data_IF_163590686532
#
_entry.id   IF_163590686532
#
_cell.length_a   1.000
_cell.length_b   1.000
_cell.length_c   1.000
_cell.angle_alpha   90.00
_cell.angle_beta   90.00
_cell.angle_gamma   90.00
#
_symmetry.space_group_name_H-M   'P 1'
#
loop_
_entity.id
_entity.type
_entity.pdbx_description
1 polymer ?
#
# COMPACT_ATOMS: atom_id res chain seq x y z
N UNK A 1 -6.02 -10.46 15.14
CA UNK A 1 -5.12 -9.93 13.49
C UNK A 1 -4.01 -10.87 13.12
N UNK A 2 -3.73 -12.08 12.28
CA UNK A 2 -2.80 -11.87 12.20
C UNK A 2 -1.87 -11.70 11.60
N UNK A 3 -0.74 -12.17 10.97
CA UNK A 3 0.62 -11.15 10.86
C UNK A 3 0.37 -10.70 8.86
N UNK A 4 0.27 -10.32 8.37
CA UNK A 4 0.08 -9.77 6.81
C UNK A 4 -1.11 -10.00 6.75
N UNK A 5 -2.48 -9.54 7.30
CA UNK A 5 -4.02 -9.34 7.78
C UNK A 5 -4.04 -7.90 6.55
N UNK A 6 -5.11 -8.32 6.11
CA UNK A 6 -6.01 -6.63 5.50
C UNK A 6 -6.52 -5.74 6.42
N UNK A 7 -6.80 -4.78 6.57
CA UNK A 7 -7.43 -3.61 7.40
C UNK A 7 -8.52 -2.82 6.60
N UNK A 8 -9.66 -2.96 6.71
CA UNK A 8 -10.49 -1.99 5.54
C UNK A 8 -10.92 -0.53 6.96
N UNK A 9 -9.96 0.61 5.86
CA UNK A 9 -10.55 2.41 6.34
C UNK A 9 -9.76 3.16 5.30
N UNK A 10 -10.47 4.33 4.86
CA UNK A 10 -10.20 5.41 4.21
C UNK A 10 -9.26 6.62 4.36
N UNK A 11 -9.64 6.80 6.16
CA UNK A 11 -9.37 7.84 6.75
C UNK A 11 -7.02 7.70 6.78
N UNK A 12 -6.58 8.52 6.55
CA UNK A 12 -5.42 8.54 6.58
C UNK A 12 -4.91 8.55 7.66
N UNK A 13 -5.57 9.57 8.66
CA UNK A 13 -5.30 9.38 10.10
C UNK A 13 -5.36 8.11 10.91
N UNK A 14 -6.40 7.24 10.48
CA UNK A 14 -6.47 5.47 11.11
C UNK A 14 -5.08 4.52 10.63
N UNK A 15 -4.70 5.08 9.31
CA UNK A 15 -3.91 4.69 8.40
C UNK A 15 -2.83 4.55 9.43
N UNK A 16 -2.58 5.60 9.67
CA UNK A 16 -0.96 6.37 10.26
C UNK A 16 -0.98 5.62 11.75
N UNK A 17 -2.08 5.69 11.87
CA UNK A 17 -2.21 5.36 13.52
C UNK A 17 -1.32 3.67 14.00
N UNK A 18 -2.45 2.85 12.74
CA UNK A 18 -2.68 1.26 13.06
C UNK A 18 -1.57 1.27 12.32
N UNK A 19 -0.49 1.40 11.79
CA UNK A 19 0.17 1.33 10.28
C UNK A 19 1.87 1.64 11.45
N UNK A 20 2.29 2.53 12.34
CA UNK A 20 2.92 2.97 13.27
C UNK A 20 2.95 1.19 14.34
N UNK A 21 2.18 1.01 14.43
CA UNK A 21 1.90 -0.55 15.59
C UNK A 21 1.93 -1.70 15.07
N UNK A 22 1.66 -1.45 13.90
CA UNK A 22 1.11 -2.67 12.52
C UNK A 22 2.19 -2.65 11.44
N UNK A 23 3.19 -2.72 11.45
CA UNK A 23 3.65 -2.75 9.79
C UNK A 23 3.62 -3.66 9.11
N UNK A 24 3.10 -4.63 9.21
CA UNK A 24 2.57 -5.93 8.62
C UNK A 24 1.32 -5.92 7.90
N UNK A 25 0.35 -4.94 8.25
CA UNK A 25 -0.84 -5.29 7.65
C UNK A 25 -0.94 -4.54 6.63
N UNK A 26 -2.11 -5.23 5.79
CA UNK A 26 -1.93 -4.17 4.27
C UNK A 26 -3.31 -3.68 4.52
N UNK A 27 -3.30 -2.14 4.33
CA UNK A 27 -4.52 -1.44 4.23
C UNK A 27 -5.58 -1.43 2.93
N UNK A 28 -7.06 -1.81 3.49
CA UNK A 28 -7.42 -1.59 1.88
C UNK A 28 -8.80 -0.69 2.00
N UNK A 29 -8.64 -0.15 1.07
CA UNK A 29 -9.88 0.73 0.76
C UNK A 29 -11.58 0.60 0.90
N UNK A 30 -11.98 0.52 2.30
CA UNK A 30 -13.52 0.16 2.47
C UNK A 30 -14.67 1.18 2.79
N UNK A 31 -15.55 1.42 1.76
CA UNK A 31 -16.28 2.51 1.56
C UNK A 31 -17.76 2.17 1.70
N UNK A 32 -18.26 3.19 1.76
CA UNK A 32 -19.80 2.52 1.96
C UNK A 32 -20.41 2.74 3.49
N UNK A 33 -21.76 2.72 4.00
CA UNK A 33 -22.76 2.54 5.46
C UNK A 33 -21.95 1.28 5.71
N UNK A 34 -22.13 1.78 7.04
CA UNK A 34 -21.36 0.55 8.18
C UNK A 34 -21.47 -0.98 8.31
N UNK A 35 -23.06 -0.95 7.59
CA UNK A 35 -23.68 -2.43 7.65
C UNK A 35 -22.50 -3.40 6.25
N UNK A 36 -22.69 -2.25 5.58
CA UNK A 36 -22.10 -3.01 4.12
C UNK A 36 -20.34 -2.99 3.70
N UNK A 37 -20.23 -2.75 5.04
CA UNK A 37 -18.68 -2.62 5.85
C UNK A 37 -18.19 -4.29 6.05
N UNK A 38 -19.87 -3.75 7.44
CA UNK A 38 -19.71 -5.20 8.28
C UNK A 38 -19.86 -6.38 7.75
N UNK A 39 -20.70 -6.52 6.41
CA UNK A 39 -21.05 -7.49 5.60
C UNK A 39 -19.71 -7.82 4.92
N UNK A 40 -18.91 -6.97 4.18
CA UNK A 40 -17.61 -6.96 3.54
C UNK A 40 -16.42 -8.18 4.43
N UNK A 41 -16.24 -7.65 5.51
CA UNK A 41 -15.67 -8.41 6.55
C UNK A 41 -15.93 -9.79 7.22
N UNK A 42 -17.43 -10.05 7.41
CA UNK A 42 -17.94 -11.46 7.12
C UNK A 42 -18.00 -12.01 6.32
N UNK A 43 -18.02 -11.31 4.89
CA UNK A 43 -17.61 -12.28 3.58
C UNK A 43 -15.86 -12.83 3.37
N UNK A 44 -15.27 -12.33 4.58
CA UNK A 44 -13.92 -12.11 4.23
C UNK A 44 -13.17 -11.75 3.05
N UNK A 45 -14.06 -10.51 2.68
CA UNK A 45 -12.88 -9.89 1.39
C UNK A 45 -11.76 -8.59 2.67
N UNK A 46 -12.03 -8.57 3.75
CA UNK A 46 -11.03 -8.14 4.38
C UNK A 46 -10.92 -8.51 5.59
N UNK A 47 -9.91 -8.71 6.43
CA UNK A 47 -9.37 -9.08 7.58
C UNK A 47 -9.91 -8.33 8.92
N UNK A 48 -9.93 -7.37 8.86
CA UNK A 48 -10.26 -6.11 9.81
C UNK A 48 -10.55 -4.84 9.46
N UNK A 49 -12.25 -4.12 10.38
CA UNK A 49 -11.86 -2.90 10.32
C UNK A 49 -11.59 -2.15 11.19
N UNK A 50 -11.31 -0.72 10.86
CA UNK A 50 -11.16 0.45 11.94
C UNK A 50 -12.79 1.43 11.86
N UNK A 51 -13.23 0.97 12.80
CA UNK A 51 -14.94 1.60 12.86
C UNK A 51 -15.26 2.83 13.73
N UNK A 52 -15.93 3.60 14.04
CA UNK A 52 -16.69 4.49 15.37
C UNK A 52 -17.44 3.54 15.33
N UNK A 53 -17.44 3.71 16.99
CA UNK A 53 -17.97 2.67 17.84
C UNK A 53 -19.67 3.05 18.00
N UNK A 54 -19.78 5.05 17.76
CA UNK A 54 -20.94 5.31 17.41
C UNK A 54 -22.24 4.72 16.36
N UNK A 55 -20.98 4.21 14.91
CA UNK A 55 -21.72 3.72 14.23
C UNK A 55 -22.06 2.26 14.53
N UNK A 56 -21.69 1.71 15.53
CA UNK A 56 -21.54 0.24 15.53
C UNK A 56 -22.94 -0.20 16.59
N UNK A 57 -23.08 1.00 17.81
CA UNK A 57 -23.90 1.44 18.57
C UNK A 57 -25.09 1.48 18.37
N UNK A 58 -25.77 2.36 17.15
CA UNK A 58 -26.40 2.52 16.33
C UNK A 58 -26.95 1.16 15.46
N UNK A 59 -26.34 0.59 15.10
CA UNK A 59 -26.21 -0.85 14.62
C UNK A 59 -27.50 -1.66 15.32
N UNK A 60 -26.40 -1.90 16.27
CA UNK A 60 -27.46 -2.46 17.43
C UNK A 60 -28.62 -2.40 18.45
N UNK A 61 -28.34 -0.87 18.33
CA UNK A 61 -29.76 -0.33 18.18
C UNK A 61 -31.04 -0.99 17.62
N UNK A 62 -30.90 -0.92 16.27
CA UNK A 62 -31.65 -1.31 15.08
C UNK A 62 -32.32 -2.57 14.63
N UNK A 63 -31.06 -3.47 15.50
CA UNK A 63 -31.48 -5.21 15.32
C UNK A 63 -30.86 -5.32 14.67
N UNK A 64 -29.77 -4.56 13.87
CA UNK A 64 -29.25 -5.05 12.29
C UNK A 64 -27.56 -6.04 12.55
N UNK A 65 -27.49 -6.00 13.73
CA UNK A 65 -26.72 -7.01 14.14
C UNK A 65 -26.83 -8.86 14.71
N UNK A 66 -28.08 -8.12 15.31
CA UNK A 66 -28.30 -9.20 16.00
C UNK A 66 -28.40 -10.53 15.08
N UNK A 67 -28.27 -12.15 15.79
CA UNK A 67 -27.68 -13.48 15.48
C UNK A 67 -26.46 -13.69 14.63
N UNK A 68 -25.62 -12.39 14.90
CA UNK A 68 -24.15 -11.95 14.22
C UNK A 68 -23.50 -11.81 14.95
N UNK A 69 -23.40 -12.61 15.79
CA UNK A 69 -22.52 -12.02 17.99
C UNK A 69 -21.36 -13.02 17.43
N UNK A 70 -21.60 -14.15 16.92
CA UNK A 70 -20.23 -15.25 17.15
C UNK A 70 -19.62 -14.99 16.10
N UNK A 71 -20.36 -14.17 15.09
CA UNK A 71 -18.84 -13.88 13.87
C UNK A 71 -18.26 -12.83 13.79
N UNK A 72 -18.43 -11.83 15.07
CA UNK A 72 -17.59 -10.52 15.47
C UNK A 72 -16.96 -10.25 16.82
N UNK A 73 -16.07 -10.50 16.22
CA UNK A 73 -15.12 -9.79 17.46
C UNK A 73 -15.02 -8.42 17.43
N UNK A 74 -14.68 -7.54 18.65
CA UNK A 74 -14.42 -5.85 18.55
C UNK A 74 -13.41 -5.59 19.84
N UNK A 75 -12.78 -4.98 19.11
CA UNK A 75 -11.50 -4.61 20.22
C UNK A 75 -11.78 -2.91 20.35
N UNK A 76 -12.16 -2.41 21.92
CA UNK A 76 -12.54 -0.67 21.75
C UNK A 76 -11.10 0.29 21.83
N UNK A 77 -11.00 0.93 20.85
CA UNK A 77 -9.25 1.07 21.13
C UNK A 77 -9.76 2.96 21.86
N UNK A 78 -8.87 3.26 22.70
CA UNK A 78 -9.12 4.39 23.86
C UNK A 78 -8.99 5.80 22.92
N UNK A 79 -9.62 6.70 23.20
CA UNK A 79 -9.77 7.94 22.84
C UNK A 79 -8.05 8.32 22.99
N UNK A 80 -7.84 8.29 24.11
CA UNK A 80 -6.10 8.91 24.45
C UNK A 80 -5.07 7.89 23.65
N UNK A 81 -5.54 6.98 23.02
CA UNK A 81 -4.20 6.76 21.96
C UNK A 81 -4.71 6.55 20.37
N UNK A 82 -5.47 7.31 20.01
CA UNK A 82 -6.92 7.56 19.02
C UNK A 82 -7.64 8.84 18.75
N UNK A 83 -6.47 9.57 19.37
CA UNK A 83 -7.60 10.82 19.22
C UNK A 83 -8.62 10.90 18.03
N UNK A 84 -9.88 11.45 18.29
CA UNK A 84 -10.77 11.59 16.94
C UNK A 84 -10.18 12.61 16.05
N UNK A 85 -11.07 12.68 14.32
CA UNK A 85 -10.49 14.00 13.65
C UNK A 85 -10.94 15.05 14.25
N UNK A 86 -10.56 16.59 14.02
CA UNK A 86 -11.00 17.45 14.46
C UNK A 86 -12.23 17.48 13.63
N UNK A 87 -12.94 18.28 15.00
CA UNK A 87 -14.51 18.69 14.67
C UNK A 87 -15.51 17.23 14.25
N UNK A 88 -14.99 15.96 14.62
CA UNK A 88 -15.55 14.82 14.27
C UNK A 88 -16.74 14.76 15.50
N UNK A 89 -17.90 14.52 14.72
CA UNK A 89 -19.57 14.66 15.48
C UNK A 89 -19.74 16.17 15.53
N UNK A 90 -18.99 17.01 15.23
CA UNK A 90 -20.20 18.56 15.47
C UNK A 90 -20.92 18.38 14.86
N UNK A 91 -22.33 19.71 14.93
CA UNK A 91 -22.98 19.75 13.63
C UNK A 91 -22.79 20.89 13.05
N UNK A 92 -22.95 21.85 12.57
CA UNK A 92 -22.38 23.02 12.15
C UNK A 92 -23.65 23.12 11.13
N UNK A 93 -24.62 24.57 11.55
CA UNK A 93 -25.44 25.39 10.52
C UNK A 93 -24.86 26.37 9.83
N UNK A 94 -24.86 26.52 8.61
CA UNK A 94 -23.93 27.43 7.68
C UNK A 94 -25.11 28.29 7.29
N UNK A 95 -24.75 29.82 6.89
CA UNK A 95 -25.53 30.78 6.30
C UNK A 95 -24.64 31.68 5.43
N UNK A 96 -25.07 32.01 4.39
CA UNK A 96 -24.32 33.18 3.89
C UNK A 96 -23.71 34.45 4.49
N UNK A 97 -22.58 34.60 4.18
CA UNK A 97 -22.27 35.57 4.93
C UNK A 97 -22.33 36.74 5.06
N UNK A 98 -23.04 37.10 4.37
CA UNK A 98 -24.22 38.60 4.12
C UNK A 98 -25.48 38.56 5.17
N UNK A 99 -25.50 37.43 5.54
CA UNK A 99 -26.99 37.08 6.52
C UNK A 99 -26.50 36.95 7.87
N UNK A 100 -25.61 36.88 8.54
CA UNK A 100 -24.70 36.64 9.27
C UNK A 100 -25.49 37.50 10.41
N UNK A 101 -25.68 38.88 10.64
CA UNK A 101 -26.35 39.71 11.37
C UNK A 101 -27.89 39.76 11.59
N UNK A 102 -27.84 39.44 10.08
CA UNK A 102 -30.01 38.69 10.44
C UNK A 102 -29.83 37.87 11.32
N UNK A 103 -28.93 36.47 11.01
CA UNK A 103 -29.28 35.21 11.72
C UNK A 103 -28.34 35.21 13.05
N UNK A 104 -28.13 36.35 13.76
CA UNK A 104 -27.45 36.16 14.92
C UNK A 104 -27.90 35.51 16.29
N UNK A 105 -29.34 36.05 16.48
CA UNK A 105 -30.29 35.91 17.16
C UNK A 105 -30.62 34.12 17.11
N UNK A 106 -30.71 33.50 15.99
CA UNK A 106 -30.91 32.41 15.91
C UNK A 106 -29.68 32.06 16.10
N UNK A 107 -28.27 32.00 15.42
CA UNK A 107 -27.00 31.34 15.89
C UNK A 107 -27.20 31.29 17.42
N UNK A 108 -27.29 32.52 18.31
CA UNK A 108 -27.34 32.22 19.80
C UNK A 108 -28.27 31.63 20.99
N UNK A 109 -29.45 31.05 19.98
CA UNK A 109 -30.47 29.77 20.41
C UNK A 109 -30.20 28.59 20.17
N UNK A 110 -29.36 28.32 18.67
CA UNK A 110 -29.11 26.97 18.39
C UNK A 110 -27.21 26.30 18.51
N UNK A 111 -26.77 27.42 19.39
CA UNK A 111 -25.02 27.06 18.96
C UNK A 111 -24.85 26.71 20.72
N UNK A 112 -23.96 25.75 21.00
CA UNK A 112 -23.44 24.91 21.87
C UNK A 112 -21.85 25.36 22.12
N UNK A 113 -21.64 26.90 23.37
CA UNK A 113 -20.59 27.22 23.00
C UNK A 113 -19.53 26.15 23.66
N UNK A 114 -19.74 25.42 24.35
CA UNK A 114 -18.41 24.93 24.75
C UNK A 114 -18.41 23.73 23.76
N UNK A 115 -18.98 23.26 22.59
CA UNK A 115 -18.84 22.63 21.30
C UNK A 115 -18.06 23.26 20.22
N UNK A 116 -18.49 24.32 20.34
CA UNK A 116 -17.57 25.45 19.25
C UNK A 116 -16.38 25.82 19.75
N UNK A 117 -16.03 25.98 20.83
CA UNK A 117 -14.81 26.31 21.67
C UNK A 117 -14.20 24.97 21.59
N UNK A 118 -14.18 23.91 21.59
CA UNK A 118 -13.58 22.98 21.32
C UNK A 118 -13.40 22.57 20.23
N UNK A 119 -14.18 22.43 18.90
CA UNK A 119 -13.52 22.55 17.61
C UNK A 119 -12.99 23.22 16.80
N UNK A 120 -12.82 24.59 17.94
CA UNK A 120 -12.17 25.82 17.39
C UNK A 120 -10.68 25.40 17.84
N UNK A 121 -10.69 25.09 18.74
CA UNK A 121 -9.33 24.55 19.74
C UNK A 121 -8.77 23.42 18.74
N UNK A 122 -9.99 22.48 18.30
CA UNK A 122 -9.16 21.55 17.99
C UNK A 122 -8.33 21.84 15.84
N UNK A 123 -9.59 22.80 15.73
CA UNK A 123 -8.88 23.40 14.33
C UNK A 123 -7.66 24.11 14.46
N UNK A 124 -7.63 24.98 15.18
CA UNK A 124 -6.37 26.14 15.60
C UNK A 124 -5.05 25.16 15.74
N UNK A 125 -5.38 23.56 16.48
CA UNK A 125 -4.21 22.69 16.30
C UNK A 125 -3.52 21.97 14.80
N UNK A 126 -4.81 21.84 14.53
CA UNK A 126 -4.58 21.37 12.90
C UNK A 126 -3.76 22.51 12.11
N UNK A 127 -4.27 23.46 11.98
CA UNK A 127 -3.88 24.65 11.29
C UNK A 127 -2.35 24.97 11.60
N UNK A 128 -1.88 24.75 12.97
CA UNK A 128 -0.96 24.85 13.35
C UNK A 128 -0.14 24.25 12.98
N UNK A 129 -0.32 22.61 12.62
CA UNK A 129 0.47 21.56 11.97
C UNK A 129 0.17 21.69 10.00
N UNK A 130 -0.04 22.77 9.17
CA UNK A 130 0.04 23.17 8.21
C UNK A 130 -0.93 21.97 7.40
N UNK A 131 -1.78 21.22 8.28
CA UNK A 131 -2.55 20.15 8.11
C UNK A 131 -3.75 20.84 6.97
N UNK A 132 -4.16 20.05 6.33
CA UNK A 132 -5.63 19.73 5.74
C UNK A 132 -6.59 18.72 6.07
N UNK A 133 -7.77 18.50 5.46
CA UNK A 133 -8.93 17.65 6.14
C UNK A 133 -7.98 16.02 5.78
N UNK A 134 -6.95 16.13 5.31
CA UNK A 134 -6.16 14.68 4.56
C UNK A 134 -5.12 14.66 5.60
N UNK A 135 -4.79 15.25 6.28
CA UNK A 135 -3.27 15.22 7.61
C UNK A 135 -3.47 14.24 7.99
N UNK A 136 -2.79 13.46 8.75
CA UNK A 136 -2.69 11.95 9.61
C UNK A 136 -3.01 12.70 10.95
N UNK A 137 -3.32 13.31 11.41
CA UNK A 137 -3.68 14.20 12.77
C UNK A 137 -5.08 13.58 13.48
N UNK A 138 -5.14 12.99 14.77
CA UNK A 138 -6.20 13.19 15.34
C UNK A 138 -5.88 14.47 16.70
N UNK A 139 -6.61 15.06 16.47
CA UNK A 139 -6.91 16.13 17.70
C UNK A 139 -7.97 16.18 18.62
N UNK A 140 -8.53 16.05 19.72
CA UNK A 140 -9.67 15.82 20.62
C UNK A 140 -9.17 16.98 21.49
N UNK A 141 -10.58 17.89 21.78
CA UNK A 141 -10.54 18.83 23.07
C UNK A 141 -11.60 18.27 23.79
N UNK A 142 -11.87 18.49 25.15
CA UNK A 142 -12.75 18.58 25.94
C UNK A 142 -12.19 19.33 27.00
N UNK A 143 -13.17 20.68 27.08
CA UNK A 143 -12.70 21.33 27.86
C UNK A 143 -11.29 22.21 27.47
N UNK A 144 -10.96 21.96 28.66
CA UNK A 144 -8.90 22.36 29.09
C UNK A 144 -8.35 20.69 28.28
N UNK A 145 -8.65 19.89 28.25
CA UNK A 145 -8.05 18.74 28.28
C UNK A 145 -7.73 18.76 26.93
N UNK A 146 -6.60 18.29 26.66
CA UNK A 146 -6.02 18.48 24.86
C UNK A 146 -5.48 16.75 24.32
N UNK A 147 -6.11 16.44 23.14
CA UNK A 147 -5.13 15.03 22.75
C UNK A 147 -4.81 15.25 21.74
N UNK A 148 -3.54 15.27 21.29
CA UNK A 148 -2.63 14.80 19.57
C UNK A 148 -2.38 13.65 19.84
N UNK A 149 -2.52 13.40 18.58
CA UNK A 149 -1.55 12.37 17.63
C UNK A 149 -1.78 12.80 16.60
N UNK A 150 -0.04 13.22 16.09
CA UNK A 150 0.16 13.55 14.29
C UNK A 150 1.58 13.01 13.84
N UNK A 151 1.30 12.03 12.73
CA UNK A 151 2.06 10.93 12.27
C UNK A 151 2.92 11.77 11.01
N UNK A 152 3.90 12.06 10.46
CA UNK A 152 4.87 13.05 10.02
C UNK A 152 4.33 12.92 8.52
N UNK A 153 4.51 13.82 8.03
CA UNK A 153 3.79 14.01 6.59
C UNK A 153 4.06 12.50 5.48
N UNK A 154 5.11 12.32 5.47
CA UNK A 154 6.10 11.74 4.70
C UNK A 154 5.35 9.68 5.00
N UNK A 155 4.77 9.91 6.28
CA UNK A 155 4.33 7.81 7.06
C UNK A 155 4.56 6.96 5.93
N UNK A 156 3.69 7.48 4.74
CA UNK A 156 2.96 6.46 3.77
C UNK A 156 4.24 6.01 2.99
N UNK A 157 5.49 6.70 2.66
CA UNK A 157 6.74 6.83 1.86
C UNK A 157 7.38 6.11 3.17
N UNK A 158 7.48 6.17 4.09
CA UNK A 158 8.39 5.63 5.13
C UNK A 158 7.71 4.27 5.79
N UNK A 159 6.44 3.85 5.82
CA UNK A 159 5.99 2.60 5.80
C UNK A 159 6.22 1.76 5.02
N UNK A 160 5.70 2.20 3.40
CA UNK A 160 6.17 1.42 2.06
C UNK A 160 7.65 0.88 2.12
N UNK A 161 8.95 1.67 2.68
CA UNK A 161 10.12 1.19 2.70
C UNK A 161 10.44 0.81 3.83
N UNK A 162 8.99 -0.01 5.13
CA UNK A 162 9.44 -0.83 5.51
C UNK A 162 9.79 -0.11 6.80
N UNK A 163 10.36 1.26 6.55
CA UNK A 163 10.49 1.95 8.23
C UNK A 163 9.84 2.43 9.33
N UNK A 164 9.94 2.26 10.58
CA UNK A 164 9.10 2.92 11.41
C UNK A 164 9.42 3.97 11.12
N UNK A 165 7.65 4.81 11.80
CA UNK A 165 7.77 6.56 11.79
C UNK A 165 7.16 6.50 13.01
N UNK A 166 7.60 7.68 13.75
CA UNK A 166 6.97 8.23 15.29
C UNK A 166 5.96 9.22 14.84
N UNK A 167 5.36 8.58 16.38
CA UNK A 167 3.84 9.42 15.94
C UNK A 167 4.11 10.65 17.33
N UNK A 168 4.33 11.84 17.03
CA UNK A 168 3.82 12.94 17.90
C UNK A 168 2.63 12.74 19.22
N UNK A 169 3.14 12.94 19.97
CA UNK A 169 2.01 12.49 20.78
C UNK A 169 2.11 13.68 22.20
N UNK A 170 1.05 14.38 22.55
CA UNK A 170 0.58 15.02 23.32
C UNK A 170 -0.84 14.91 24.55
N UNK A 171 -0.87 14.73 25.55
CA UNK A 171 -2.21 14.68 26.65
C UNK A 171 -1.61 15.78 27.43
N UNK A 172 -2.45 16.50 27.67
CA UNK A 172 -2.82 17.47 28.57
C UNK A 172 -3.18 18.78 28.17
N UNK A 173 -3.14 19.69 29.27
CA UNK A 173 -3.75 21.10 29.12
C UNK A 173 -3.23 21.90 27.68
N UNK A 174 -4.91 22.26 27.08
CA UNK A 174 -4.96 23.14 25.66
C UNK A 174 -3.53 24.04 25.59
N UNK A 175 -3.68 24.93 26.97
CA UNK A 175 -2.75 26.12 27.10
C UNK A 175 -1.37 26.04 27.40
N UNK A 176 -1.06 24.61 27.35
CA UNK A 176 0.28 24.22 27.54
C UNK A 176 0.75 23.62 26.42
N UNK A 177 0.04 23.43 25.18
CA UNK A 177 0.68 22.70 24.20
C UNK A 177 1.17 23.74 23.43
N UNK A 178 2.31 22.70 23.05
CA UNK A 178 3.62 23.08 21.99
C UNK A 178 3.78 22.23 20.94
N UNK A 179 3.45 22.95 20.07
CA UNK A 179 3.31 21.47 18.61
C UNK A 179 4.75 21.54 18.51
N UNK A 180 5.09 20.38 18.53
CA UNK A 180 6.66 19.63 17.81
C UNK A 180 6.32 18.73 16.81
N UNK A 181 6.46 19.51 15.53
CA UNK A 181 5.79 18.57 14.48
C UNK A 181 7.31 16.82 14.19
N UNK A 182 7.47 15.57 14.01
CA UNK A 182 8.19 14.74 13.93
C UNK A 182 8.72 15.02 12.90
N UNK A 183 10.15 15.08 12.69
CA UNK A 183 10.92 15.61 12.00
C UNK A 183 10.79 14.17 11.15
N UNK A 184 11.18 14.36 10.10
CA UNK A 184 11.40 13.28 8.55
C UNK A 184 12.82 13.10 8.97
N UNK A 185 13.09 12.09 9.48
CA UNK A 185 14.47 11.17 9.77
C UNK A 185 14.96 10.34 8.48
N UNK A 186 15.72 11.10 7.40
CA UNK A 186 15.97 10.22 6.48
C UNK A 186 16.83 9.17 6.63
N UNK A 187 16.11 8.60 5.89
CA UNK A 187 17.34 6.66 6.68
C UNK A 187 18.63 6.49 6.79
N UNK A 188 18.70 6.26 8.06
CA UNK A 188 20.41 6.58 8.76
C UNK A 188 21.10 5.53 7.41
N UNK A 189 21.83 6.02 6.64
CA UNK A 189 22.79 4.97 6.26
C UNK A 189 23.35 3.96 6.86
N UNK A 190 22.76 2.57 6.55
CA UNK A 190 23.27 1.30 7.17
C UNK A 190 24.74 1.49 6.40
N UNK A 191 25.79 1.04 7.39
CA UNK A 191 26.86 0.57 7.47
C UNK A 191 26.78 -0.70 6.15
N UNK A 192 27.90 0.09 5.23
CA UNK A 192 28.01 -1.48 4.15
C UNK A 192 28.45 -2.52 4.79
N UNK A 193 27.56 -3.80 4.64
CA UNK A 193 27.66 -5.08 4.71
C UNK A 193 28.90 -5.64 4.19
N UNK A 194 30.16 -5.76 4.53
CA UNK A 194 31.44 -6.24 3.59
C UNK A 194 30.94 -7.43 3.65
N UNK A 195 31.26 -8.01 2.47
CA UNK A 195 31.23 -9.36 1.57
C UNK A 195 30.31 -9.24 0.35
N UNK A 196 29.98 -11.01 0.28
CA UNK A 196 28.70 -11.42 -0.91
C UNK A 196 27.70 -10.19 -0.47
N UNK A 197 27.15 -9.60 -2.18
CA UNK A 197 25.38 -8.74 -1.76
C UNK A 197 24.58 -9.51 -2.92
N UNK A 198 23.74 -9.42 -3.01
CA UNK A 198 22.69 -9.32 -3.85
C UNK A 198 22.76 -7.97 -4.82
N UNK A 199 22.48 -8.04 -6.07
CA UNK A 199 22.54 -6.96 -6.88
C UNK A 199 21.19 -6.99 -7.80
N UNK A 200 19.97 -6.53 -7.39
CA UNK A 200 19.16 -6.46 -7.67
C UNK A 200 18.36 -5.79 -8.57
N UNK A 201 17.63 -5.98 -9.98
CA UNK A 201 16.82 -5.57 -11.13
C UNK A 201 15.58 -5.21 -10.70
N UNK A 202 14.88 -5.59 -9.03
CA UNK A 202 13.94 -5.23 -8.73
C UNK A 202 13.14 -4.02 -8.51
N UNK A 203 14.47 -3.09 -7.45
CA UNK A 203 14.20 -1.65 -7.01
C UNK A 203 13.28 -1.60 -6.01
N UNK A 204 13.05 -2.83 -4.89
CA UNK A 204 12.47 -2.72 -3.59
C UNK A 204 13.36 -2.71 -2.33
N UNK A 205 13.35 -0.77 -1.81
CA UNK A 205 14.04 -0.54 -0.84
C UNK A 205 13.40 -1.73 0.51
N UNK A 206 12.45 -1.88 0.64
CA UNK A 206 12.03 -2.73 1.51
C UNK A 206 11.99 -3.84 1.50
N UNK A 207 12.67 -4.76 0.66
CA UNK A 207 12.99 -6.21 0.33
C UNK A 207 14.69 -6.47 0.86
N UNK A 208 15.62 -4.49 0.43
CA UNK A 208 16.70 -4.56 0.96
C UNK A 208 16.99 -4.46 2.37
N UNK A 209 15.94 -3.77 3.05
CA UNK A 209 15.69 -3.47 4.05
C UNK A 209 15.56 -4.47 5.52
N UNK A 210 14.60 -5.68 4.63
CA UNK A 210 14.39 -6.53 5.39
C UNK A 210 15.49 -7.63 4.93
N UNK A 211 16.63 -7.96 4.16
CA UNK A 211 17.11 -8.50 3.72
C UNK A 211 18.58 -8.33 4.97
N UNK A 212 18.75 -6.49 5.16
CA UNK A 212 19.84 -5.92 5.53
C UNK A 212 19.60 -6.30 7.11
N UNK A 213 18.43 -6.31 7.57
CA UNK A 213 17.95 -6.90 9.29
C UNK A 213 18.63 -8.36 9.48
N UNK A 214 18.85 -8.97 8.93
CA UNK A 214 18.92 -10.27 8.34
C UNK A 214 20.57 -10.41 8.30
N UNK A 215 21.11 -8.87 8.27
CA UNK A 215 22.52 -9.12 8.16
C UNK A 215 23.25 -9.80 6.15
N UNK A 216 22.05 -9.26 5.62
CA UNK A 216 22.36 -9.64 4.00
C UNK A 216 22.46 -8.83 3.14
N UNK A 217 23.50 -8.00 2.91
CA UNK A 217 23.80 -6.95 1.42
C UNK A 217 23.10 -7.16 0.28
N UNK A 218 21.83 -5.95 -0.19
CA UNK A 218 21.61 -5.97 -1.48
C UNK A 218 21.56 -4.61 -1.95
N UNK A 219 22.11 -4.29 -3.38
CA UNK A 219 21.94 -3.17 -4.14
C UNK A 219 20.92 -3.41 -5.34
N UNK A 220 20.26 -2.34 -5.19
CA UNK A 220 18.94 -1.94 -6.28
C UNK A 220 19.61 -1.40 -7.30
N UNK A 221 19.96 -1.71 -8.88
CA UNK A 221 20.06 -1.35 -10.18
C UNK A 221 19.45 -1.53 -10.84
N UNK A 222 18.57 -0.51 -11.41
CA UNK A 222 17.30 0.06 -12.62
C UNK A 222 18.11 0.17 -13.72
N UNK A 223 17.84 -1.49 -13.71
CA UNK A 223 18.52 -1.21 -15.72
C UNK A 223 17.04 -1.01 -16.77
N UNK A 224 15.83 -0.96 -16.19
CA UNK A 224 14.91 0.07 -17.24
C UNK A 224 14.06 0.60 -16.54
N UNK A 225 13.62 1.87 -17.51
CA UNK A 225 12.49 2.83 -17.34
C UNK A 225 11.63 2.65 -17.74
N UNK A 226 10.14 2.90 -16.95
CA UNK A 226 9.19 2.84 -17.14
C UNK A 226 8.18 4.23 -17.76
N UNK A 227 8.19 4.48 -18.74
CA UNK A 227 7.56 5.61 -19.04
C UNK A 227 5.58 5.34 -19.12
N UNK A 228 4.75 6.20 -18.53
CA UNK A 228 3.48 6.07 -18.86
C UNK A 228 2.96 6.16 -20.10
N UNK A 229 2.34 5.87 -20.62
CA UNK A 229 1.40 6.64 -21.51
C UNK A 229 -0.02 7.08 -21.45
N UNK A 230 0.18 8.00 -21.06
CA UNK A 230 -0.91 8.63 -20.56
C UNK A 230 -2.41 8.93 -21.07
N UNK A 231 -1.92 9.17 -22.51
CA UNK A 231 -2.82 9.52 -23.75
C UNK A 231 -3.81 7.90 -24.21
N UNK A 232 -3.10 7.45 -23.82
CA UNK A 232 -3.91 5.92 -23.95
C UNK A 232 -4.73 5.47 -23.38
N UNK A 233 -4.91 6.23 -21.79
CA UNK A 233 -5.87 5.81 -20.90
C UNK A 233 -7.37 6.00 -21.08
N UNK A 234 -7.93 5.23 -21.20
CA UNK A 234 -9.77 5.75 -20.90
C UNK A 234 -10.08 6.82 -20.46
N UNK A 235 -10.56 7.47 -20.95
CA UNK A 235 -10.87 9.01 -20.45
C UNK A 235 -12.97 8.77 -20.57
N UNK A 236 -13.84 9.97 -19.86
CA UNK A 236 -15.27 9.74 -19.72
C UNK A 236 -16.20 9.09 -19.74
N UNK A 237 -15.29 7.70 -19.74
CA UNK A 237 -15.85 6.27 -19.63
C UNK A 237 -16.97 5.86 -18.09
N UNK A 238 -16.91 6.89 -17.25
CA UNK A 238 -17.79 6.85 -16.10
C UNK A 238 -19.00 7.20 -16.62
N UNK A 239 -19.18 8.31 -17.57
CA UNK A 239 -20.52 9.11 -17.92
C UNK A 239 -21.70 7.88 -18.45
N UNK A 240 -21.24 6.78 -18.90
CA UNK A 240 -22.12 5.83 -19.64
C UNK A 240 -22.76 4.69 -18.28
N UNK A 241 -22.66 5.40 -16.88
CA UNK A 241 -23.13 4.55 -16.26
C UNK A 241 -24.30 4.97 -15.39
N UNK A 242 -25.25 4.13 -14.91
CA UNK A 242 -26.30 4.86 -14.46
C UNK A 242 -25.92 5.16 -12.69
N UNK A 243 -25.02 4.28 -12.25
CA UNK A 243 -24.75 3.18 -10.81
C UNK A 243 -23.28 3.16 -10.65
N UNK A 244 -22.84 3.75 -9.24
CA UNK A 244 -21.53 3.36 -8.99
C UNK A 244 -21.07 2.12 -8.94
N UNK A 245 -22.31 1.11 -8.48
CA UNK A 245 -22.11 -0.37 -8.80
C UNK A 245 -21.67 -1.23 -9.74
N UNK A 246 -21.97 -0.49 -10.91
CA UNK A 246 -22.23 -1.10 -12.01
C UNK A 246 -20.56 -0.65 -12.85
N UNK A 247 -19.67 0.71 -11.87
CA UNK A 247 -18.49 0.90 -12.24
C UNK A 247 -17.37 -0.09 -12.69
N UNK A 248 -16.27 0.09 -13.63
CA UNK A 248 -15.31 -1.09 -13.75
C UNK A 248 -14.60 -1.05 -12.78
N UNK A 249 -13.50 -2.05 -12.23
CA UNK A 249 -12.10 -2.15 -11.87
C UNK A 249 -11.07 -2.11 -12.36
N UNK A 250 -9.84 -1.69 -11.87
CA UNK A 250 -8.83 -0.90 -12.47
C UNK A 250 -8.35 -2.60 -12.14
N UNK A 251 -7.41 -3.04 -12.75
CA UNK A 251 -6.95 -4.34 -12.85
C UNK A 251 -5.20 -4.40 -12.71
N UNK A 252 -4.30 -3.86 -11.59
CA UNK A 252 -3.21 -3.74 -11.38
C UNK A 252 -2.49 -4.99 -11.40
N UNK A 253 -1.99 -5.22 -12.53
CA UNK A 253 -0.77 -6.43 -12.50
C UNK A 253 0.41 -6.57 -11.90
N UNK A 254 0.83 -5.29 -11.57
CA UNK A 254 2.42 -5.32 -11.02
C UNK A 254 2.46 -3.79 -10.37
N UNK A 255 3.70 -3.17 -9.53
CA UNK A 255 4.09 -2.36 -9.12
C UNK A 255 4.52 -1.25 -9.65
N UNK A 256 4.67 -1.44 -11.06
CA UNK A 256 4.64 -0.84 -11.99
C UNK A 256 3.61 0.07 -12.72
N UNK A 257 2.61 -0.72 -12.88
CA UNK A 257 1.45 -1.03 -13.05
C UNK A 257 0.85 -0.14 -12.53
N UNK A 258 0.28 -0.46 -10.98
CA UNK A 258 0.16 0.42 -10.27
C UNK A 258 0.62 2.17 -10.01
N UNK A 259 1.77 2.01 -10.24
CA UNK A 259 2.34 3.91 -10.56
C UNK A 259 2.09 4.05 -11.69
N UNK A 260 1.91 3.49 -12.53
CA UNK A 260 1.11 4.57 -13.77
C UNK A 260 0.02 4.57 -13.80
N UNK A 261 -0.88 3.85 -12.95
CA UNK A 261 -2.32 4.09 -12.54
C UNK A 261 -2.66 5.42 -11.44
N UNK A 262 -1.53 5.74 -10.79
CA UNK A 262 -1.83 6.77 -10.19
C UNK A 262 -1.51 8.20 -10.48
N UNK A 263 -0.29 8.20 -11.42
CA UNK A 263 -0.18 8.98 -12.63
C UNK A 263 -1.63 9.55 -13.65
N UNK A 264 -1.93 8.46 -14.18
CA UNK A 264 -2.85 9.07 -14.59
C UNK A 264 -4.02 9.36 -14.06
N UNK A 265 -4.37 9.07 -12.76
CA UNK A 265 -5.78 9.44 -12.02
C UNK A 265 -5.27 10.99 -11.23
N UNK A 266 -4.31 11.46 -10.99
CA UNK A 266 -3.67 12.95 -11.20
C UNK A 266 -4.78 13.86 -12.27
N UNK A 267 -4.88 13.35 -13.24
CA UNK A 267 -5.62 14.45 -14.79
C UNK A 267 -6.69 13.25 -15.16
N UNK A 268 -7.09 12.39 -14.60
CA UNK A 268 -7.98 11.73 -14.82
C UNK A 268 -9.50 11.08 -13.41
N UNK A 269 -10.06 12.11 -12.87
CA UNK A 269 -11.40 11.57 -12.29
C UNK A 269 -11.89 10.21 -12.47
N UNK A 270 -12.16 9.71 -13.68
CA UNK A 270 -12.77 8.51 -13.80
C UNK A 270 -12.00 7.18 -13.19
N UNK A 271 -10.45 7.31 -13.55
CA UNK A 271 -9.82 6.31 -12.71
C UNK A 271 -9.28 6.39 -11.80
N UNK A 272 -9.26 7.61 -11.11
CA UNK A 272 -9.25 7.91 -9.31
C UNK A 272 -10.57 7.72 -8.62
N UNK A 273 -11.52 7.34 -9.40
CA UNK A 273 -13.03 7.11 -8.36
C UNK A 273 -13.16 5.75 -8.57
N UNK A 274 -12.77 4.85 -9.32
CA UNK A 274 -13.21 3.32 -9.45
C UNK A 274 -12.51 2.95 -8.39
N UNK A 275 -12.62 1.67 -8.91
CA UNK A 275 -11.88 0.53 -7.33
C UNK A 275 -10.73 -0.04 -8.15
N UNK A 276 -10.04 -0.05 -7.48
CA UNK A 276 -8.24 -0.69 -7.74
C UNK A 276 -8.26 -2.13 -7.21
N UNK A 277 -7.58 -3.10 -7.93
CA UNK A 277 -7.59 -4.14 -7.63
C UNK A 277 -6.13 -4.80 -8.11
N UNK A 278 -5.09 -4.62 -6.78
CA UNK A 278 -3.93 -5.28 -6.73
C UNK A 278 -3.45 -6.78 -6.98
N UNK A 279 -3.05 -7.19 -7.66
CA UNK A 279 -3.04 -8.93 -7.65
C UNK A 279 -1.78 -9.18 -6.73
N UNK A 280 -1.18 -8.37 -5.75
CA UNK A 280 -0.44 -8.63 -4.50
C UNK A 280 0.18 -7.24 -3.78
N UNK A 281 0.53 -7.24 -2.78
CA UNK A 281 1.27 -6.64 -1.87
C UNK A 281 1.92 -5.53 -2.33
N UNK A 282 2.81 -6.01 -2.83
CA UNK A 282 4.04 -5.40 -3.78
C UNK A 282 2.94 -3.94 -4.61
N UNK A 283 2.31 -3.98 -5.34
CA UNK A 283 1.15 -3.70 -6.27
C UNK A 283 0.75 -2.62 -4.85
N UNK A 284 -0.21 -3.00 -4.44
CA UNK A 284 -1.06 -2.44 -3.51
C UNK A 284 -0.32 -1.25 -2.86
N UNK A 285 1.22 -1.82 -2.17
CA UNK A 285 1.92 -1.03 -1.61
C UNK A 285 2.36 0.25 -2.66
N UNK A 286 2.52 -0.37 -3.58
CA UNK A 286 3.09 0.67 -4.97
C UNK A 286 1.98 2.26 -5.21
N UNK A 287 0.70 1.86 -5.01
CA UNK A 287 -0.85 2.75 -5.13
C UNK A 287 -0.63 3.25 -3.61
N UNK A 288 -0.18 2.96 -3.00
CA UNK A 288 -0.71 2.90 -1.07
C UNK A 288 0.55 4.28 -0.91
N UNK A 289 1.47 3.98 -1.27
CA UNK A 289 2.85 4.84 -1.20
C UNK A 289 2.47 5.89 -2.10
N UNK A 290 1.45 6.33 -2.48
CA UNK A 290 1.60 7.39 -3.32
C UNK A 290 0.03 7.72 -3.21
N UNK A 291 -1.08 7.69 -1.97
CA UNK A 291 -2.09 7.98 -1.98
C UNK A 291 -3.25 7.20 -1.99
N UNK A 292 -2.93 6.64 -2.56
CA UNK A 292 -4.14 5.61 -3.41
C UNK A 292 -4.37 4.39 -2.65
N UNK A 293 -5.51 3.86 -2.18
CA UNK A 293 -5.43 2.55 -0.55
C UNK A 293 -6.27 2.03 -1.88
N UNK A 294 -6.33 0.76 -2.00
CA UNK A 294 -6.35 0.04 -3.09
C UNK A 294 -7.83 -1.15 -2.46
N UNK A 295 -8.81 -1.17 -3.35
CA UNK A 295 -9.82 -1.69 -2.86
C UNK A 295 -9.87 -3.33 -2.48
N UNK A 296 -8.97 -4.10 -3.43
CA UNK A 296 -8.68 -5.52 -3.48
C UNK A 296 -7.25 -5.61 -3.56
N UNK A 297 -6.81 -6.42 -2.43
CA UNK A 297 -5.31 -6.90 -2.82
C UNK A 297 -5.46 -8.52 -2.89
N UNK A 298 -5.33 -9.11 -4.12
CA UNK A 298 -5.56 -10.40 -4.48
C UNK A 298 -4.49 -11.73 -3.48
N UNK A 299 -3.23 -10.62 -2.74
CA UNK A 299 -2.19 -11.31 -2.50
C UNK A 299 -1.30 -13.22 -3.39
N UNK A 300 -2.05 -12.83 -4.43
CA UNK A 300 -1.92 -14.19 -5.94
C UNK A 300 -0.36 -13.53 -6.27
N UNK A 301 0.57 -15.19 -6.31
CA UNK A 301 2.14 -14.62 -6.66
C UNK A 301 2.10 -14.76 -8.19
N UNK A 302 1.01 -14.86 -8.93
CA UNK A 302 1.66 -15.17 -10.40
C UNK A 302 0.30 -15.02 -11.25
N UNK A 303 0.24 -14.69 -12.34
CA UNK A 303 -1.02 -14.53 -13.55
C UNK A 303 -2.27 -15.79 -12.90
N UNK A 304 -2.05 -16.93 -12.69
CA UNK A 304 -2.73 -18.50 -12.79
C UNK A 304 -3.64 -18.09 -11.31
N UNK A 305 -2.76 -17.88 -9.95
CA UNK A 305 -3.61 -17.27 -8.94
C UNK A 305 -4.37 -16.61 -8.73
N UNK A 306 -4.18 -15.17 -9.74
CA UNK A 306 -4.87 -13.69 -10.15
C UNK A 306 -5.83 -13.78 -10.45
N UNK A 307 -5.82 -14.89 -11.75
CA UNK A 307 -7.31 -15.48 -12.55
C UNK A 307 -8.16 -16.02 -11.67
N UNK A 308 -7.46 -17.01 -10.88
CA UNK A 308 -8.45 -17.88 -9.99
C UNK A 308 -9.31 -17.24 -8.50
N UNK A 309 -8.40 -15.92 -8.08
CA UNK A 309 -8.97 -14.70 -7.41
C UNK A 309 -10.15 -13.92 -8.12
N UNK A 310 -9.52 -13.32 -8.93
CA UNK A 310 -10.60 -12.61 -9.58
C UNK A 310 -11.79 -13.47 -9.96
N UNK A 311 -12.08 -14.75 -10.44
CA UNK A 311 -13.14 -15.57 -10.89
C UNK A 311 -13.94 -15.93 -9.51
N UNK A 312 -13.55 -16.17 -8.61
CA UNK A 312 -14.03 -16.67 -7.29
C UNK A 312 -14.57 -15.55 -6.69
N UNK A 313 -14.08 -13.80 -6.42
CA UNK A 313 -14.39 -12.83 -5.66
C UNK A 313 -14.90 -11.43 -6.36
N UNK A 314 -14.56 -11.59 -7.95
CA UNK A 314 -15.63 -10.99 -8.59
C UNK A 314 -16.48 -11.32 -9.45
N UNK A 315 -17.94 -10.85 -9.41
CA UNK A 315 -18.97 -11.54 -10.26
C UNK A 315 -18.30 -10.77 -11.87
N UNK A 316 -19.04 -11.76 -12.86
CA UNK A 316 -18.46 -11.65 -14.33
C UNK A 316 -19.20 -9.79 -15.13
N UNK A 317 -20.33 -10.01 -14.29
CA UNK A 317 -21.28 -8.11 -14.56
C UNK A 317 -19.96 -7.68 -14.48
N UNK A 318 -18.91 -7.44 -13.81
CA UNK A 318 -18.45 -6.16 -13.24
C UNK A 318 -16.67 -6.02 -14.81
N UNK A 319 -17.08 -4.97 -15.20
CA UNK A 319 -16.03 -4.56 -16.31
C UNK A 319 -14.64 -4.44 -15.61
N UNK A 320 -13.81 -5.03 -16.71
CA UNK A 320 -12.33 -4.90 -15.58
C UNK A 320 -11.79 -4.44 -16.98
N UNK A 321 -10.83 -3.57 -16.28
CA UNK A 321 -9.80 -2.38 -17.15
C UNK A 321 -8.34 -2.59 -16.71
N UNK A 322 -7.78 -2.97 -17.32
CA UNK A 322 -6.04 -3.22 -17.49
C UNK A 322 -5.12 -3.07 -17.85
N UNK A 323 -4.45 -2.17 -17.53
CA UNK A 323 -2.89 -1.53 -17.97
C UNK A 323 -2.11 -2.06 -18.19
N UNK A 324 -1.94 -2.39 -19.34
CA UNK A 324 -0.58 -3.55 -19.84
C UNK A 324 1.07 -2.76 -19.69
N UNK A 325 1.44 -3.81 -19.95
CA UNK A 325 3.11 -3.22 -20.70
C UNK A 325 3.13 -3.17 -22.22
N UNK A 326 4.20 -2.59 -22.48
CA UNK A 326 4.32 -2.90 -24.05
C UNK A 326 4.74 -4.12 -24.77
N UNK A 327 5.70 -5.21 -23.46
CA UNK A 327 5.72 -6.32 -23.88
C UNK A 327 5.22 -6.74 -22.84
N UNK A 328 4.20 -6.57 -22.37
CA UNK A 328 3.36 -7.83 -21.94
C UNK A 328 2.68 -8.79 -22.33
N UNK A 329 2.60 -10.25 -22.26
CA UNK A 329 1.72 -10.92 -23.17
C UNK A 329 0.02 -10.77 -22.53
N UNK A 330 -0.37 -10.89 -23.73
CA UNK A 330 -1.88 -11.12 -23.49
C UNK A 330 -2.66 -11.99 -23.06
N UNK A 331 -1.89 -13.35 -22.91
CA UNK A 331 -2.64 -14.45 -22.04
C UNK A 331 -3.63 -14.45 -21.12
N UNK A 332 -3.20 -13.59 -20.19
CA UNK A 332 -4.00 -13.45 -18.98
C UNK A 332 -4.94 -12.76 -19.35
N UNK A 333 -5.47 -11.64 -20.16
CA UNK A 333 -6.65 -11.11 -20.79
C UNK A 333 -7.31 -11.90 -21.04
N UNK A 334 -6.94 -12.30 -22.39
CA UNK A 334 -7.95 -13.51 -23.23
C UNK A 334 -8.74 -14.79 -22.04
N UNK A 335 -7.90 -15.14 -21.03
CA UNK A 335 -8.00 -16.11 -20.17
C UNK A 335 -9.16 -15.30 -19.27
N UNK A 336 -9.38 -13.94 -18.72
CA UNK A 336 -10.33 -13.63 -18.33
C UNK A 336 -11.73 -13.28 -19.12
N UNK A 337 -11.36 -12.55 -20.63
CA UNK A 337 -12.54 -13.15 -21.77
C UNK A 337 -13.14 -14.56 -21.76
N UNK A 338 -12.59 -15.53 -21.44
CA UNK A 338 -12.92 -16.96 -21.99
C UNK A 338 -13.45 -17.29 -20.45
N UNK A 339 -13.03 -16.69 -19.36
CA UNK A 339 -13.93 -17.18 -17.93
C UNK A 339 -14.98 -15.67 -18.05
N UNK A 340 -15.31 -15.41 -18.96
CA UNK A 340 -16.71 -14.37 -19.24
C UNK A 340 -16.91 -13.45 -18.65
N UNK A 341 -15.58 -12.83 -18.41
CA UNK A 341 -15.43 -11.07 -17.92
C UNK A 341 -15.71 -9.99 -19.50
N UNK A 342 -16.25 -8.89 -19.00
CA UNK A 342 -15.82 -8.15 -20.18
C UNK A 342 -14.56 -6.72 -19.70
N UNK A 343 -13.35 -7.20 -20.77
CA UNK A 343 -12.24 -6.76 -20.40
C UNK A 343 -11.92 -5.89 -21.55
N UNK A 344 -11.30 -4.84 -20.87
CA UNK A 344 -10.70 -3.47 -21.77
C UNK A 344 -9.11 -3.34 -21.22
N UNK A 345 -8.21 -3.93 -22.25
CA UNK A 345 -6.65 -3.67 -21.79
C UNK A 345 -5.97 -2.76 -22.62
N UNK A 346 -4.87 -1.98 -22.35
CA UNK A 346 -4.62 -0.81 -23.41
C UNK A 346 -2.79 -1.21 -23.08
N UNK A 347 -2.52 -0.31 -23.64
CA UNK A 347 -1.05 -0.51 -23.14
C UNK A 347 -0.73 0.95 -22.72
N UNK A 348 -0.79 0.83 -20.99
CA UNK A 348 -0.87 1.70 -20.44
C UNK A 348 0.36 2.77 -19.86
N UNK A 349 1.67 1.41 -20.44
CA UNK A 349 3.09 2.13 -20.13
C UNK A 349 3.91 1.32 -21.32
N UNK A 350 5.35 1.83 -21.50
CA UNK A 350 6.50 1.37 -22.22
C UNK A 350 7.48 1.37 -21.49
N UNK A 351 8.57 -0.21 -22.20
CA UNK A 351 9.64 -0.38 -21.52
C UNK A 351 10.89 0.56 -22.12
N UNK A 352 11.39 1.22 -21.13
CA UNK A 352 12.94 1.42 -22.19
C UNK A 352 13.79 1.49 -21.55
N UNK A 353 14.92 0.52 -22.12
CA UNK A 353 16.20 0.44 -21.63
C UNK A 353 16.63 1.26 -20.67
N UNK A 354 17.23 1.34 -19.75
CA UNK A 354 18.00 2.76 -19.13
C UNK A 354 19.49 2.23 -19.65
N UNK A 355 20.37 3.42 -19.89
CA UNK A 355 21.40 3.00 -20.17
C UNK A 355 22.30 3.66 -18.25
N UNK A 356 22.92 2.55 -17.57
CA UNK A 356 23.55 2.64 -16.73
C UNK A 356 25.01 2.69 -16.74
N UNK A 357 25.61 3.51 -15.76
CA UNK A 357 26.72 3.36 -15.06
C UNK A 357 27.55 1.80 -15.26
N UNK A 358 28.45 1.91 -15.49
CA UNK A 358 29.61 0.59 -15.00
C UNK A 358 29.11 0.64 -13.38
N UNK A 359 28.94 -0.62 -12.74
CA UNK A 359 28.70 -1.10 -11.61
C UNK A 359 29.44 -1.90 -11.12
N UNK A 360 30.18 -2.00 -9.92
CA UNK A 360 31.09 -2.98 -9.62
C UNK A 360 30.14 -4.45 -9.59
N UNK A 361 30.57 -5.69 -9.62
CA UNK A 361 30.17 -6.89 -9.77
C UNK A 361 31.15 -7.67 -9.43
N UNK A 362 31.09 -8.39 -7.94
CA UNK A 362 32.15 -9.84 -7.70
C UNK A 362 31.38 -10.62 -8.19
N UNK A 363 32.44 -11.79 -8.43
CA UNK A 363 31.97 -13.01 -9.26
C UNK A 363 30.88 -13.75 -7.95
N UNK A 364 31.00 -13.21 -6.55
CA UNK A 364 30.64 -14.11 -5.31
C UNK A 364 29.22 -13.83 -5.39
N UNK A 365 29.01 -12.30 -5.87
CA UNK A 365 27.97 -11.75 -5.77
C UNK A 365 26.55 -12.57 -6.10
N UNK A 366 25.40 -12.31 -6.35
CA UNK A 366 24.36 -13.19 -6.75
C UNK A 366 23.34 -11.57 -7.44
N UNK A 367 22.75 -12.05 -8.60
CA UNK A 367 22.36 -11.07 -9.38
C UNK A 367 20.96 -11.68 -9.35
N UNK A 368 19.59 -10.65 -9.10
CA UNK A 368 18.30 -11.21 -9.33
C UNK A 368 17.94 -10.21 -9.68
N UNK A 369 17.30 -11.11 -10.91
CA UNK A 369 16.42 -10.48 -12.59
C UNK A 369 15.24 -10.83 -12.25
N UNK A 370 14.31 -9.78 -12.69
CA UNK A 370 12.80 -9.55 -12.11
C UNK A 370 12.37 -9.83 -13.51
N UNK A 371 12.82 -9.88 -14.78
CA UNK A 371 11.88 -9.75 -16.01
C UNK A 371 12.33 -10.09 -17.05
N UNK A 372 12.23 -10.61 -18.08
CA UNK A 372 13.26 -10.73 -19.47
C UNK A 372 13.66 -9.27 -20.15
N UNK A 373 12.96 -7.99 -20.19
CA UNK A 373 13.13 -7.17 -20.22
C UNK A 373 14.33 -6.24 -19.43
N UNK A 374 14.66 -6.39 -18.30
CA UNK A 374 15.85 -6.37 -17.38
C UNK A 374 16.71 -7.27 -17.73
N UNK A 375 17.01 -8.65 -17.77
CA UNK A 375 18.03 -9.45 -18.93
C UNK A 375 18.40 -9.02 -19.26
N UNK A 376 17.39 -8.67 -21.14
CA UNK A 376 17.94 -7.90 -21.87
C UNK A 376 19.24 -6.71 -21.72
N UNK A 377 17.97 -5.59 -21.34
CA UNK A 377 19.00 -4.29 -21.02
C UNK A 377 20.26 -4.60 -20.12
N UNK A 378 20.42 -5.71 -19.10
CA UNK A 378 21.66 -5.57 -18.37
C UNK A 378 22.72 -6.01 -19.59
N UNK A 379 22.29 -7.13 -20.20
CA UNK A 379 23.58 -7.44 -21.16
C UNK A 379 23.65 -6.88 -22.35
N UNK A 380 22.77 -5.60 -22.71
CA UNK A 380 22.97 -4.78 -23.76
C UNK A 380 23.82 -3.24 -22.98
N UNK A 381 23.68 -3.41 -21.80
CA UNK A 381 24.51 -1.99 -21.30
C UNK A 381 25.85 -2.83 -20.69
N UNK A 382 26.15 -4.10 -20.87
CA UNK A 382 27.46 -4.68 -20.85
C UNK A 382 28.10 -5.14 -19.29
N UNK A 383 26.77 -5.23 -18.67
CA UNK A 383 27.45 -5.04 -17.11
C UNK A 383 27.57 -6.48 -16.82
N UNK A 384 29.03 -6.31 -15.63
CA UNK A 384 29.41 -7.86 -15.31
C UNK A 384 28.50 -8.29 -14.62
N UNK A 385 28.68 -9.47 -14.68
CA UNK A 385 27.35 -10.80 -14.19
C UNK A 385 28.70 -11.18 -13.62
N UNK A 386 28.22 -11.98 -12.10
CA UNK A 386 28.35 -13.12 -11.01
C UNK A 386 28.29 -14.32 -11.52
N UNK A 387 28.89 -15.03 -10.96
CA UNK A 387 28.67 -16.63 -10.95
C UNK A 387 26.97 -17.19 -10.68
N UNK A 388 26.49 -16.59 -9.98
CA UNK A 388 25.04 -16.90 -9.87
C UNK A 388 24.11 -15.95 -9.87
N UNK A 389 23.05 -16.28 -10.70
CA UNK A 389 21.97 -15.55 -11.30
C UNK A 389 20.32 -16.43 -10.69
N UNK A 390 19.91 -15.34 -10.10
CA UNK A 390 18.22 -16.00 -9.76
C UNK A 390 17.40 -14.56 -10.41
N UNK A 391 16.46 -15.53 -11.15
CA UNK A 391 15.58 -14.87 -12.18
C UNK A 391 13.74 -15.65 -11.25
N UNK A 392 13.22 -14.86 -12.56
CA UNK A 392 11.52 -14.90 -11.88
C UNK A 392 10.78 -15.49 -12.97
N UNK A 393 10.54 -16.76 -12.66
CA UNK A 393 9.69 -17.34 -13.16
C UNK A 393 10.73 -17.94 -14.78
N UNK A 394 9.63 -18.98 -15.58
CA UNK A 394 10.91 -19.67 -16.57
C UNK A 394 11.02 -19.44 -17.75
N UNK A 395 9.80 -17.97 -18.22
CA UNK A 395 9.98 -17.44 -19.25
C UNK A 395 11.46 -16.00 -19.37
N UNK A 396 11.43 -16.06 -17.69
CA UNK A 396 12.63 -15.43 -17.71
C UNK A 396 13.90 -15.97 -17.80
N UNK A 397 13.69 -16.88 -17.05
CA UNK A 397 15.24 -18.13 -17.08
C UNK A 397 15.34 -18.44 -18.83
N UNK A 398 14.10 -18.85 -19.71
CA UNK A 398 14.94 -18.86 -20.38
C UNK A 398 15.46 -17.75 -21.48
N UNK A 399 14.67 -16.22 -21.45
CA UNK A 399 15.47 -14.94 -21.51
C UNK A 399 16.71 -15.10 -21.53
N UNK A 400 17.41 -15.22 -20.47
CA UNK A 400 18.81 -15.40 -19.65
C UNK A 400 19.41 -16.07 -20.41
N UNK A 401 19.15 -17.63 -20.60
CA UNK A 401 19.78 -18.87 -20.75
C UNK A 401 20.02 -18.32 -22.62
N UNK A 402 19.22 -17.61 -23.01
CA UNK A 402 19.33 -17.25 -24.44
C UNK A 402 20.09 -16.20 -24.82
N UNK A 403 20.92 -15.29 -24.04
CA UNK A 403 21.89 -14.07 -24.01
C UNK A 403 23.46 -14.98 -23.71
N UNK A 404 24.14 -14.56 -25.41
CA UNK A 404 25.35 -15.13 -24.90
C UNK A 404 26.24 -14.49 -23.46
N UNK A 405 25.70 -13.37 -23.32
CA UNK A 405 25.97 -12.35 -22.03
C UNK A 405 25.96 -13.30 -20.75
N UNK A 406 25.38 -14.03 -20.63
CA UNK A 406 25.10 -14.36 -19.31
C UNK A 406 25.52 -16.41 -19.40
N UNK A 407 26.07 -16.71 -20.21
CA UNK A 407 26.73 -18.60 -20.93
C UNK A 407 27.32 -19.02 -19.63
N UNK A 408 27.88 -18.28 -19.20
CA UNK A 408 29.09 -18.83 -17.72
C UNK A 408 28.19 -18.74 -16.42
N UNK A 409 26.92 -18.12 -16.35
CA UNK A 409 26.47 -18.03 -15.02
C UNK A 409 25.42 -19.41 -15.10
N UNK A 410 25.24 -19.41 -13.22
CA UNK A 410 24.09 -20.59 -12.66
C UNK A 410 23.03 -20.27 -12.64
N UNK A 411 21.86 -20.47 -13.27
CA UNK A 411 20.57 -19.72 -13.31
C UNK A 411 19.61 -20.79 -12.34
N UNK A 412 18.98 -20.20 -11.62
CA UNK A 412 17.85 -20.39 -10.58
C UNK A 412 16.85 -19.90 -10.63
N UNK A 413 15.65 -20.53 -10.23
CA UNK A 413 14.20 -19.85 -10.60
C UNK A 413 14.10 -19.96 -9.45
N UNK A 414 13.36 -19.10 -8.29
CA UNK A 414 12.44 -18.41 -7.31
C UNK A 414 11.10 -18.13 -7.86
N UNK A 415 10.52 -18.98 -6.81
CA UNK A 415 9.00 -18.90 -6.75
C UNK A 415 8.44 -16.99 -6.48
N UNK A 416 9.13 -16.35 -6.59
CA UNK A 416 8.53 -14.99 -6.46
C UNK A 416 9.55 -14.79 -5.65
N UNK A 417 9.93 -13.07 -5.88
CA UNK A 417 11.05 -12.54 -5.20
C UNK A 417 10.59 -11.74 -3.41
N UNK A 418 10.02 -13.31 -2.96
CA UNK A 418 10.10 -13.02 -1.63
C UNK A 418 10.93 -12.52 -0.51
N UNK A 419 10.94 -11.81 0.28
CA UNK A 419 12.29 -11.35 1.11
C UNK A 419 12.18 -13.00 2.16
N UNK A 420 11.60 -13.99 2.30
CA UNK A 420 11.39 -15.25 2.73
C UNK A 420 12.26 -16.37 1.47
N UNK A 421 11.60 -16.28 0.33
CA UNK A 421 12.70 -17.02 -0.46
C UNK A 421 14.06 -16.46 -0.73
N UNK A 422 14.62 -15.47 -1.12
CA UNK A 422 15.62 -14.63 -0.87
C UNK A 422 16.67 -14.66 -0.03
N UNK A 423 15.84 -14.53 1.52
CA UNK A 423 16.66 -15.07 2.92
C UNK A 423 16.88 -17.13 3.02
N UNK A 424 16.01 -17.42 2.60
CA UNK A 424 16.13 -18.93 2.74
C UNK A 424 17.24 -19.18 1.50
N UNK A 425 17.09 -18.96 0.45
CA UNK A 425 18.48 -19.01 -0.66
C UNK A 425 19.77 -18.64 0.23
N UNK A 426 19.76 -17.39 0.55
CA UNK A 426 21.11 -16.97 0.64
C UNK A 426 21.48 -18.13 2.18
N UNK A 427 20.93 -18.12 2.74
CA UNK A 427 21.08 -19.40 4.30
C UNK A 427 21.89 -20.37 3.66
N UNK A 428 20.94 -21.20 2.59
CA UNK A 428 21.53 -22.45 2.20
C UNK A 428 22.68 -22.61 1.25
N UNK A 429 22.63 -21.02 0.74
CA UNK A 429 23.75 -21.53 -0.69
C UNK A 429 25.09 -20.32 -0.57
N UNK A 430 25.22 -19.87 1.14
CA UNK A 430 25.92 -18.69 1.28
C UNK A 430 26.42 -18.58 2.81
N UNK A 431 25.65 -18.84 3.68
CA UNK A 431 26.18 -19.33 4.95
C UNK A 431 26.50 -20.33 5.81
N UNK A 432 26.20 -21.67 4.61
CA UNK A 432 26.37 -22.52 5.20
C UNK A 432 25.18 -23.19 6.17
N UNK A 433 24.94 -25.15 5.93
CA UNK A 433 24.16 -25.41 7.03
C UNK A 433 24.98 -25.46 8.48
N UNK A 434 25.48 -24.52 9.06
CA UNK A 434 26.11 -25.01 10.21
C UNK A 434 25.39 -24.54 11.04
N UNK A 435 23.59 -24.63 11.02
CA UNK A 435 22.65 -24.73 12.23
C UNK A 435 22.08 -26.11 12.91
N UNK A 436 22.63 -27.25 11.94
CA UNK A 436 21.93 -28.18 12.50
C UNK A 436 22.96 -29.42 13.62
N UNK A 437 24.52 -28.18 13.74
CA UNK A 437 24.89 -29.24 15.01
C UNK A 437 25.19 -28.69 16.37
N UNK A 438 23.84 -27.60 16.19
CA UNK A 438 24.12 -26.65 17.79
C UNK A 438 22.84 -27.36 18.37
N UNK A 439 22.31 -27.76 17.52
CA UNK A 439 20.55 -28.94 18.55
C UNK A 439 21.21 -30.02 19.17
N UNK A 440 22.65 -30.84 19.08
CA UNK A 440 23.14 -31.85 19.33
C UNK A 440 23.88 -32.32 20.52
N UNK A 441 24.35 -31.14 20.95
CA UNK A 441 25.07 -30.82 22.10
C UNK A 441 24.59 -30.11 23.52
N UNK A 442 23.52 -30.63 23.64
CA UNK A 442 22.89 -30.37 25.25
C UNK A 442 22.05 -31.07 25.85
N UNK A 443 22.17 -32.47 25.66
CA UNK A 443 22.04 -34.01 26.45
C UNK A 443 23.01 -34.57 26.78
N UNK A 444 23.98 -34.23 27.14
CA UNK A 444 24.89 -35.10 28.05
C UNK A 444 24.69 -34.65 29.68
#
# INVERSE_FOLDING_TARGET
>A
IEKGSTFGTVSGRRQSLLLSQRPDLIPLSVRGHVETRIERLIEGRVDALVLAETGIQRLRTTGVLDGREDLLTAYRIRSDDWPTAPGQGAVCIHCKADRYQELSNLRTILNHAPTESDVIRERTVLDMAGGGCLYPAGIEVHGDDLTVRISPQNWRVTFCEGREYPIFSYNGAFDNFELQLPQDKPPIAKEAIEGPKFISTLNSDRISMVLANEGIAMTNLSVIDLQPNLDSWPQDFLKQYKSKRDWPYLVLTSPFSARCAVLAAESNPDIARIKWVAIGEGTARACFRRGVTVAICAKARNSKEFLNYICSNIGTKTKLLIPRSSVAPTEFVLQLSDAGYDVVDWIGYENKAKNVEPTPVANDDVLVISSSSSAISWAENGLKTPNEIICMGNNTADTILSLEHFKNCNVSVLEGPTTEYLTKWWNQNRRGSDEDETKNKSLD
#
